data_IF_869970396580
#
_entry.id   IF_869970396580
#
_cell.length_a   1.000
_cell.length_b   1.000
_cell.length_c   1.000
_cell.angle_alpha   90.00
_cell.angle_beta   90.00
_cell.angle_gamma   90.00
#
_symmetry.space_group_name_H-M   'P 1'
#
loop_
_entity.id
_entity.type
_entity.pdbx_description
1 polymer ?
#
# COMPACT_ATOMS: atom_id res chain seq x y z
N UNK A 1 -7.83 -8.98 36.23
CA UNK A 1 -7.37 -8.08 35.12
C UNK A 1 -6.76 -8.44 34.04
N UNK A 2 -7.17 -8.18 33.13
CA UNK A 2 -7.44 -8.93 31.35
C UNK A 2 -6.20 -8.62 30.78
N UNK A 3 -5.72 -9.81 30.13
CA UNK A 3 -4.75 -9.42 29.53
C UNK A 3 -5.37 -9.48 28.14
N UNK A 4 -5.01 -8.28 28.02
CA UNK A 4 -5.63 -7.51 26.18
C UNK A 4 -4.08 -7.53 25.24
N UNK A 5 -4.06 -8.96 25.19
CA UNK A 5 -3.24 -9.66 24.01
C UNK A 5 -4.18 -9.34 22.89
N UNK A 6 -4.22 -8.71 22.04
CA UNK A 6 -5.01 -8.34 20.89
C UNK A 6 -3.83 -9.18 19.92
N UNK A 7 -3.81 -10.30 19.70
CA UNK A 7 -3.81 -11.07 18.58
C UNK A 7 -4.35 -10.34 17.59
N UNK A 8 -3.70 -9.56 16.80
CA UNK A 8 -4.30 -9.26 15.30
C UNK A 8 -3.79 -10.54 14.99
N UNK A 9 -4.61 -11.44 14.50
CA UNK A 9 -4.19 -12.65 13.33
C UNK A 9 -3.35 -11.55 12.13
N UNK A 10 -2.65 -12.55 11.83
CA UNK A 10 -1.44 -12.33 10.52
C UNK A 10 -2.22 -11.32 9.59
N UNK A 11 -2.24 -9.80 9.66
CA UNK A 11 -2.85 -8.77 8.93
C UNK A 11 -2.40 -8.66 7.26
N UNK A 12 -2.76 -9.50 6.38
CA UNK A 12 -2.66 -9.18 5.37
C UNK A 12 -1.65 -7.81 4.81
N UNK A 13 -0.55 -7.75 4.77
CA UNK A 13 -0.13 -6.68 4.02
C UNK A 13 -0.25 -6.87 2.47
N UNK A 14 0.14 -6.17 1.91
CA UNK A 14 0.55 -6.02 0.44
C UNK A 14 1.65 -5.25 0.27
N UNK A 15 2.97 -6.05 -0.53
CA UNK A 15 4.06 -5.35 -1.50
C UNK A 15 3.68 -5.18 -2.47
N UNK A 16 4.02 -4.31 -3.30
CA UNK A 16 3.72 -4.07 -4.87
C UNK A 16 5.24 -3.11 -4.73
N UNK A 17 6.22 -3.62 -5.80
CA UNK A 17 6.99 -3.57 -6.79
C UNK A 17 7.14 -2.84 -7.87
N UNK A 18 7.49 -1.15 -7.63
CA UNK A 18 7.27 -0.74 -8.99
C UNK A 18 7.75 -1.28 -10.08
N UNK A 19 6.57 -0.90 -11.06
CA UNK A 19 7.32 -1.60 -12.57
C UNK A 19 8.23 -0.46 -12.75
N UNK A 20 9.19 -1.17 -13.76
CA UNK A 20 10.44 -0.49 -14.59
C UNK A 20 9.09 0.92 -15.81
N UNK A 21 8.11 0.71 -16.19
CA UNK A 21 7.42 1.59 -16.98
C UNK A 21 7.71 2.73 -16.28
N UNK A 22 7.50 2.95 -15.15
CA UNK A 22 7.72 4.16 -14.19
C UNK A 22 8.42 5.08 -14.21
N UNK A 23 9.82 4.30 -13.73
CA UNK A 23 11.06 5.08 -13.97
C UNK A 23 11.28 6.38 -13.91
N UNK A 24 10.91 7.06 -14.96
CA UNK A 24 11.17 8.50 -15.36
C UNK A 24 10.00 9.52 -14.56
N UNK A 25 9.23 8.60 -14.05
CA UNK A 25 8.08 9.48 -13.03
C UNK A 25 8.09 9.67 -12.02
N UNK A 26 8.50 8.54 -11.54
CA UNK A 26 9.29 8.42 -9.99
C UNK A 26 10.69 9.03 -10.24
N UNK A 27 11.73 9.13 -10.74
CA UNK A 27 12.84 10.27 -10.61
C UNK A 27 11.96 11.52 -11.18
N UNK A 28 11.50 12.03 -11.66
CA UNK A 28 10.67 13.22 -11.62
C UNK A 28 9.84 13.82 -10.58
N UNK A 29 9.08 12.76 -9.71
CA UNK A 29 8.71 12.76 -8.64
C UNK A 29 9.39 12.71 -7.14
N UNK A 30 10.77 12.32 -7.02
CA UNK A 30 12.24 12.27 -6.49
C UNK A 30 12.54 13.55 -6.54
N UNK A 31 12.99 13.92 -7.91
CA UNK A 31 13.59 15.33 -7.87
C UNK A 31 12.59 16.88 -7.80
N UNK A 32 11.54 16.73 -7.23
CA UNK A 32 10.63 17.51 -6.85
C UNK A 32 10.42 17.10 -5.63
N UNK A 33 10.71 16.41 -4.60
CA UNK A 33 10.46 15.95 -3.52
C UNK A 33 8.78 15.55 -3.26
N UNK A 34 8.04 14.96 -4.15
CA UNK A 34 6.66 14.82 -4.68
C UNK A 34 6.52 13.19 -4.28
N UNK A 35 7.55 12.62 -4.31
CA UNK A 35 7.59 10.73 -4.05
C UNK A 35 5.90 10.34 -3.80
N UNK A 36 6.29 10.19 -2.59
CA UNK A 36 5.26 9.78 -1.49
C UNK A 36 3.52 10.33 -2.15
N UNK A 37 3.53 11.46 -2.57
CA UNK A 37 2.67 12.12 -2.87
C UNK A 37 2.38 11.76 -4.25
N UNK A 38 2.81 11.17 -5.18
CA UNK A 38 2.99 10.31 -6.33
C UNK A 38 2.56 9.12 -6.21
N UNK A 39 2.51 8.16 -5.36
CA UNK A 39 2.66 7.00 -5.40
C UNK A 39 1.22 7.28 -5.15
N UNK A 40 0.70 8.05 -3.88
CA UNK A 40 -0.62 8.10 -3.29
C UNK A 40 -1.57 8.42 -4.46
N UNK A 41 -0.92 9.30 -5.49
CA UNK A 41 -1.90 9.41 -6.88
C UNK A 41 -2.52 8.72 -7.50
N UNK A 42 -0.98 7.82 -7.68
CA UNK A 42 -1.29 7.07 -8.66
C UNK A 42 -1.87 5.44 -8.58
N UNK A 43 -1.40 4.96 -6.94
CA UNK A 43 -2.20 3.57 -6.98
C UNK A 43 -3.19 3.74 -5.58
N UNK A 44 -3.14 4.61 -4.71
CA UNK A 44 -4.36 4.80 -3.21
C UNK A 44 -5.55 5.69 -4.42
N UNK A 45 -5.37 6.29 -5.03
CA UNK A 45 -6.61 7.26 -5.33
C UNK A 45 -7.73 6.30 -6.47
N UNK A 46 -6.79 5.60 -7.24
CA UNK A 46 -7.72 4.56 -8.29
C UNK A 46 -8.76 4.03 -7.36
N UNK A 47 -7.92 3.17 -5.97
CA UNK A 47 -9.05 2.42 -5.23
C UNK A 47 -10.24 3.11 -3.94
N UNK A 48 -9.80 4.13 -4.07
CA UNK A 48 -10.11 4.82 -3.01
C UNK A 48 -11.77 4.98 -2.95
N UNK A 49 -12.56 4.63 -3.54
CA UNK A 49 -13.96 4.64 -3.00
C UNK A 49 -14.26 3.03 -3.06
N UNK A 50 -13.21 2.34 -2.88
CA UNK A 50 -13.65 0.50 -2.86
C UNK A 50 -12.98 -0.11 -1.42
N UNK A 51 -12.06 0.96 -0.71
CA UNK A 51 -11.35 0.63 0.53
C UNK A 51 -11.70 2.07 1.64
N UNK A 52 -11.39 1.33 2.91
CA UNK A 52 -11.83 1.79 3.87
C UNK A 52 -10.57 3.16 3.84
N UNK A 53 -11.01 4.04 4.64
CA UNK A 53 -9.95 5.03 4.77
C UNK A 53 -8.68 4.93 5.47
N UNK A 54 -8.74 3.30 6.33
CA UNK A 54 -7.74 2.79 7.22
C UNK A 54 -6.81 2.21 6.84
N UNK A 55 -5.84 2.90 6.78
CA UNK A 55 -4.59 1.83 5.88
C UNK A 55 -2.81 2.41 6.73
N UNK A 56 -2.30 1.56 6.79
CA UNK A 56 -0.28 1.92 6.63
C UNK A 56 -0.19 2.29 5.71
N UNK A 57 0.80 2.90 5.53
CA UNK A 57 1.55 2.98 3.99
C UNK A 57 2.87 3.05 4.05
N UNK A 58 4.19 2.08 3.70
CA UNK A 58 5.74 2.07 3.98
C UNK A 58 6.06 2.35 2.32
N UNK A 59 6.57 3.57 2.20
CA UNK A 59 6.92 4.34 0.79
C UNK A 59 8.28 4.32 0.66
N UNK A 60 9.03 2.60 -0.42
CA UNK A 60 10.48 2.60 -0.30
C UNK A 60 10.84 3.26 -1.58
N UNK A 61 12.17 3.46 -2.06
CA UNK A 61 12.65 3.66 -3.58
C UNK A 61 11.79 2.88 -4.67
N UNK A 62 11.61 1.44 -4.53
CA UNK A 62 11.70 0.36 -5.51
C UNK A 62 10.55 -0.55 -5.26
N UNK A 63 9.80 -0.26 -3.93
CA UNK A 63 8.16 -0.40 -3.64
C UNK A 63 7.43 0.08 -2.72
N UNK A 64 6.41 -0.13 -2.26
CA UNK A 64 5.77 -0.10 -1.11
C UNK A 64 5.10 -1.40 -0.65
N UNK A 65 5.06 -0.91 0.75
CA UNK A 65 4.03 -1.61 1.47
C UNK A 65 3.00 -1.47 2.44
N UNK A 66 1.46 -1.69 1.64
CA UNK A 66 0.26 -1.51 2.52
C UNK A 66 -0.30 -2.08 3.76
N UNK A 67 -0.69 -1.67 4.53
CA UNK A 67 -1.17 -2.89 5.99
C UNK A 67 -2.53 -2.32 6.29
N UNK A 68 -3.98 -2.66 5.19
CA UNK A 68 -4.98 -2.78 5.35
C UNK A 68 -5.20 -2.63 7.02
N UNK A 69 -6.36 -2.22 7.16
CA UNK A 69 -7.11 -2.64 8.80
C UNK A 69 -8.11 -3.78 8.71
N UNK A 70 -8.66 -4.27 7.23
CA UNK A 70 -9.67 -5.47 6.38
C UNK A 70 -9.30 -6.26 5.81
N UNK A 71 -8.98 -7.25 5.59
CA UNK A 71 -8.87 -7.98 4.92
C UNK A 71 -9.37 -8.07 3.32
N UNK A 72 -10.47 -7.06 3.22
CA UNK A 72 -11.43 -7.01 2.15
C UNK A 72 -10.44 -5.43 1.23
N UNK A 73 -10.41 -4.99 2.31
CA UNK A 73 -9.66 -3.47 1.30
C UNK A 73 -8.53 -4.18 0.59
N UNK A 74 -7.34 -4.77 1.17
CA UNK A 74 -6.57 -5.50 0.77
C UNK A 74 -6.91 -6.37 -0.58
N UNK A 75 -8.08 -7.23 -0.34
CA UNK A 75 -8.14 -7.81 -1.56
C UNK A 75 -8.74 -7.15 -2.48
N UNK A 76 -9.56 -6.04 -2.62
CA UNK A 76 -9.86 -4.68 -3.38
C UNK A 76 -8.27 -4.37 -3.94
N UNK A 77 -7.58 -3.93 -2.69
CA UNK A 77 -6.45 -3.34 -3.60
C UNK A 77 -5.68 -4.28 -4.59
N UNK A 78 -5.35 -5.72 -4.52
CA UNK A 78 -4.82 -6.68 -5.09
C UNK A 78 -5.99 -6.86 -6.55
N UNK A 79 -6.85 -6.58 -6.52
CA UNK A 79 -8.08 -6.93 -7.65
C UNK A 79 -7.58 -6.04 -8.95
N UNK A 80 -7.30 -4.29 -8.18
CA UNK A 80 -7.21 -3.44 -8.86
C UNK A 80 -6.07 -2.98 -9.38
N UNK A 81 -5.40 -3.00 -8.98
CA UNK A 81 -3.95 -2.44 -8.68
C UNK A 81 -2.97 -3.79 -8.83
N UNK A 82 -3.17 -4.75 -8.25
CA UNK A 82 -2.41 -5.70 -8.11
C UNK A 82 -0.79 -6.05 -6.73
N UNK A 83 -0.39 -6.77 -6.95
CA UNK A 83 1.21 -6.95 -5.87
C UNK A 83 1.23 -8.14 -5.73
N UNK A 84 1.43 -8.57 -4.04
CA UNK A 84 2.25 -9.55 -3.17
C UNK A 84 1.17 -9.51 -2.17
N UNK A 85 0.27 -10.28 -1.61
CA UNK A 85 0.10 -10.27 0.20
C UNK A 85 1.37 -11.10 0.25
N UNK A 86 1.54 -10.31 1.64
CA UNK A 86 2.54 -10.81 2.68
C UNK A 86 2.10 -11.39 4.26
N UNK A 87 2.14 -12.05 4.83
CA UNK A 87 1.88 -12.64 6.05
C UNK A 87 3.05 -12.05 7.28
N UNK A 88 2.69 -11.10 8.34
CA UNK A 88 3.42 -11.03 9.20
C UNK A 88 2.74 -11.95 10.83
#
# INVERSE_FOLDING_TARGET
MQNTNSQRNASMKIKFEFPNGYKSEMQSARDANDFDAWVIRKFIRPVRALISEQFRMDIQPDHFTIDFVEDEDAEAFLTVIGGRAVYE
#
